data_IF_694366330853
#
_entry.id   IF_694366330853
#
_cell.length_a   1.000
_cell.length_b   1.000
_cell.length_c   1.000
_cell.angle_alpha   90.00
_cell.angle_beta   90.00
_cell.angle_gamma   90.00
#
_symmetry.space_group_name_H-M   'P 1'
#
loop_
_entity.id
_entity.type
_entity.pdbx_description
1 polymer ?
#
# COMPACT_ATOMS: atom_id res chain seq x y z
N UNK A 1 60.20 -2.58 28.07
CA UNK A 1 59.38 -1.69 28.25
C UNK A 1 58.29 -1.99 26.83
N UNK A 2 57.27 -2.62 26.99
CA UNK A 2 56.59 -3.30 25.68
C UNK A 2 55.56 -2.61 25.27
N UNK A 3 56.11 -1.23 24.00
CA UNK A 3 54.93 -0.77 23.71
C UNK A 3 53.60 -1.54 23.01
N UNK A 4 52.54 -1.81 23.78
CA UNK A 4 51.67 -2.69 23.10
C UNK A 4 51.02 -2.45 21.61
N UNK A 5 51.09 -3.47 20.70
CA UNK A 5 50.97 -2.75 19.08
C UNK A 5 49.60 -2.31 19.18
N UNK A 6 48.88 -2.41 19.53
CA UNK A 6 47.71 -1.55 19.58
C UNK A 6 47.72 -0.11 19.73
N UNK A 7 48.66 0.49 20.35
CA UNK A 7 49.06 1.90 20.58
C UNK A 7 49.06 2.57 19.63
N UNK A 8 49.52 2.16 18.62
CA UNK A 8 49.77 2.76 17.21
C UNK A 8 48.37 2.89 16.32
N UNK A 9 47.35 1.94 16.70
CA UNK A 9 46.02 2.05 15.78
C UNK A 9 44.87 2.42 16.40
N UNK A 10 45.19 3.24 17.98
CA UNK A 10 44.11 3.40 18.77
C UNK A 10 43.35 4.47 18.39
N UNK A 11 43.34 5.55 17.00
CA UNK A 11 42.38 6.48 16.98
C UNK A 11 41.62 5.33 15.99
N UNK A 12 42.05 4.72 14.99
CA UNK A 12 41.41 3.74 13.91
C UNK A 12 39.95 3.25 15.12
N UNK A 13 40.97 2.48 15.79
CA UNK A 13 39.97 1.38 16.68
C UNK A 13 38.83 2.43 17.30
N UNK A 14 38.90 3.55 18.04
CA UNK A 14 38.36 4.37 18.90
C UNK A 14 37.49 4.98 18.23
N UNK A 15 37.51 5.16 16.70
CA UNK A 15 36.45 5.75 15.65
C UNK A 15 35.68 4.39 15.65
N UNK A 16 36.26 3.47 15.52
CA UNK A 16 35.32 1.88 15.06
C UNK A 16 34.45 1.67 16.13
N UNK A 17 34.67 1.89 17.20
CA UNK A 17 33.90 1.73 18.44
C UNK A 17 32.88 2.67 18.74
N UNK A 18 33.30 3.99 18.05
CA UNK A 18 32.66 5.19 18.36
C UNK A 18 31.44 4.99 17.65
N UNK A 19 31.68 4.47 16.29
CA UNK A 19 30.24 4.19 15.36
C UNK A 19 29.55 3.12 15.27
N UNK A 20 30.27 2.05 15.52
CA UNK A 20 29.81 0.97 16.12
C UNK A 20 28.54 1.33 17.38
N UNK A 21 29.10 2.17 17.91
CA UNK A 21 28.15 2.30 19.52
C UNK A 21 26.87 3.31 18.85
N UNK A 22 27.06 4.56 18.34
CA UNK A 22 26.14 5.16 16.84
C UNK A 22 25.39 4.12 16.73
N UNK A 23 25.87 3.61 15.37
CA UNK A 23 25.26 2.72 14.46
C UNK A 23 24.48 1.55 15.71
N UNK A 24 24.47 0.83 16.34
CA UNK A 24 23.92 0.23 17.60
C UNK A 24 22.74 0.64 18.18
N UNK A 25 23.22 2.16 18.82
CA UNK A 25 22.24 2.75 19.35
C UNK A 25 21.20 3.35 18.79
N UNK A 26 20.87 3.79 17.40
CA UNK A 26 19.92 3.96 16.22
C UNK A 26 19.41 3.15 16.06
N UNK A 27 20.10 1.79 15.92
CA UNK A 27 19.10 0.18 15.40
C UNK A 27 18.13 0.32 16.40
N UNK A 28 18.88 0.07 17.87
CA UNK A 28 18.02 -0.27 18.80
C UNK A 28 17.01 0.70 19.37
N UNK A 29 17.06 1.98 19.08
CA UNK A 29 16.15 2.65 18.64
C UNK A 29 15.28 2.57 17.66
N UNK A 30 15.75 2.07 16.20
CA UNK A 30 14.84 2.08 15.56
C UNK A 30 13.94 0.83 15.36
N UNK A 31 14.66 -0.34 16.20
CA UNK A 31 13.80 -1.59 16.69
C UNK A 31 12.82 -1.60 17.41
N UNK A 32 13.48 -0.71 18.48
CA UNK A 32 12.66 -0.84 20.11
C UNK A 32 11.42 -0.07 20.14
N UNK A 33 11.57 1.24 19.05
CA UNK A 33 10.51 2.48 19.46
C UNK A 33 9.74 2.13 18.22
N UNK A 34 8.18 1.45 18.41
CA UNK A 34 7.36 0.96 17.28
C UNK A 34 6.94 2.83 16.95
N UNK A 35 6.56 2.31 15.57
CA UNK A 35 6.21 3.50 15.13
C UNK A 35 6.73 5.10 15.17
N UNK A 36 8.06 5.11 14.57
CA UNK A 36 9.14 6.30 15.00
C UNK A 36 8.49 7.59 13.87
N UNK A 37 7.61 7.46 13.62
CA UNK A 37 7.11 8.40 12.01
C UNK A 37 8.36 9.35 11.47
N UNK A 38 8.33 10.99 11.81
CA UNK A 38 9.49 12.07 11.56
C UNK A 38 10.41 11.11 12.09
N UNK A 39 10.79 10.63 13.37
CA UNK A 39 11.82 9.93 14.26
C UNK A 39 12.92 9.60 13.37
N UNK A 40 12.33 8.28 12.24
CA UNK A 40 12.63 8.00 11.13
C UNK A 40 13.79 8.88 10.53
N UNK A 41 13.33 10.01 9.91
CA UNK A 41 13.96 10.87 8.96
C UNK A 41 14.75 11.69 10.26
N UNK A 42 15.01 12.13 11.22
CA UNK A 42 15.67 12.31 12.51
C UNK A 42 16.71 11.30 12.69
N UNK A 43 16.43 9.85 12.88
CA UNK A 43 17.33 8.81 13.14
C UNK A 43 18.41 8.87 11.70
N UNK A 44 17.61 8.54 10.33
CA UNK A 44 18.94 8.62 8.93
C UNK A 44 19.42 10.30 9.41
N UNK A 45 19.11 11.27 9.26
CA UNK A 45 19.64 12.31 9.50
C UNK A 45 21.17 12.08 10.30
N UNK A 46 20.92 11.59 12.03
CA UNK A 46 22.11 11.67 12.25
C UNK A 46 23.56 10.84 11.86
N UNK A 47 22.31 8.97 11.23
CA UNK A 47 23.19 8.61 10.49
C UNK A 47 23.95 9.10 9.55
N UNK A 48 23.19 9.99 8.53
CA UNK A 48 23.85 10.20 7.77
C UNK A 48 25.04 11.79 8.19
N UNK A 49 24.69 12.75 9.11
CA UNK A 49 25.49 13.67 9.36
C UNK A 49 26.96 13.29 10.70
N UNK A 50 26.42 12.01 10.86
CA UNK A 50 27.70 11.93 12.35
C UNK A 50 28.09 10.52 11.80
N UNK A 51 27.07 9.51 11.26
CA UNK A 51 27.83 8.46 11.31
C UNK A 51 28.71 8.23 9.51
N UNK A 52 28.26 9.28 8.37
CA UNK A 52 29.19 8.90 7.18
C UNK A 52 30.41 9.75 7.65
N UNK A 53 30.66 11.02 8.59
CA UNK A 53 32.16 11.36 8.36
C UNK A 53 32.84 10.70 9.29
N UNK A 54 31.98 9.93 10.70
CA UNK A 54 32.68 8.77 11.20
C UNK A 54 33.12 7.89 10.33
N UNK A 55 32.90 7.51 9.36
CA UNK A 55 33.31 6.38 8.54
C UNK A 55 33.89 6.38 7.42
N UNK A 56 34.22 7.94 6.98
CA UNK A 56 35.13 8.73 6.41
C UNK A 56 36.50 8.80 7.20
N UNK A 57 36.31 8.71 8.30
CA UNK A 57 37.67 9.05 9.31
C UNK A 57 38.21 7.73 9.83
N UNK A 58 37.14 6.79 9.44
CA UNK A 58 38.09 4.92 10.51
C UNK A 58 38.58 5.10 8.73
N UNK A 59 37.93 4.82 7.23
CA UNK A 59 38.59 5.05 6.07
C UNK A 59 39.90 5.29 5.73
N UNK A 60 40.27 7.06 6.06
CA UNK A 60 41.07 7.57 6.03
C UNK A 60 42.27 7.09 7.24
N UNK A 61 41.93 6.62 8.09
CA UNK A 61 42.91 6.63 9.36
C UNK A 61 43.44 4.37 8.96
N UNK A 62 42.30 3.94 8.19
CA UNK A 62 43.09 2.76 7.57
C UNK A 62 44.29 3.03 6.59
N UNK A 63 43.61 3.91 5.51
CA UNK A 63 44.48 4.41 4.62
C UNK A 63 45.91 4.57 5.04
N UNK A 64 45.83 5.42 5.74
CA UNK A 64 46.74 6.10 6.04
C UNK A 64 47.91 4.53 7.25
N UNK A 65 46.86 4.15 7.78
CA UNK A 65 47.86 2.82 8.35
C UNK A 65 48.66 1.78 6.94
N UNK A 66 48.00 1.78 6.45
CA UNK A 66 48.08 0.75 4.93
C UNK A 66 49.20 1.36 4.48
N UNK A 67 49.09 2.86 3.98
CA UNK A 67 50.40 3.24 3.40
C UNK A 67 51.43 3.17 4.50
N UNK A 68 51.65 3.89 5.38
CA UNK A 68 52.68 3.20 6.73
C UNK A 68 53.17 2.13 6.78
N UNK A 69 52.53 1.39 6.65
CA UNK A 69 53.02 -0.48 6.98
C UNK A 69 53.09 -0.74 5.97
N UNK A 70 53.17 -0.35 4.46
CA UNK A 70 53.63 -0.73 2.93
C UNK A 70 52.28 -2.21 3.05
N UNK A 71 51.12 -2.11 3.44
CA UNK A 71 50.46 -2.88 3.55
C UNK A 71 50.16 -4.01 4.75
N UNK A 72 51.15 -4.40 5.39
CA UNK A 72 51.65 -5.20 6.64
C UNK A 72 50.82 -4.83 7.72
N UNK A 73 49.95 -4.02 7.29
CA UNK A 73 48.98 -4.55 8.79
C UNK A 73 48.20 -5.60 9.54
N UNK A 74 48.38 -5.94 10.58
CA UNK A 74 48.49 -6.97 11.43
C UNK A 74 46.70 -7.41 11.16
N UNK A 75 46.24 -8.54 10.95
CA UNK A 75 45.28 -9.01 10.39
C UNK A 75 44.04 -8.93 11.80
N UNK A 76 44.63 -8.94 12.65
CA UNK A 76 43.72 -8.19 14.03
C UNK A 76 43.05 -7.06 14.14
N UNK A 77 44.16 -6.05 13.40
CA UNK A 77 44.12 -4.57 13.55
C UNK A 77 42.77 -4.25 12.66
N UNK A 78 42.72 -5.33 11.33
CA UNK A 78 41.40 -4.68 10.22
C UNK A 78 40.39 -5.48 10.81
N UNK A 79 40.56 -6.30 11.85
CA UNK A 79 39.06 -7.23 12.43
C UNK A 79 38.60 -5.87 13.83
N UNK A 80 39.51 -5.76 14.76
CA UNK A 80 39.30 -4.73 15.25
C UNK A 80 38.91 -3.09 14.67
N UNK A 81 38.89 -2.66 13.70
CA UNK A 81 38.50 -1.65 13.01
C UNK A 81 37.16 -1.91 12.36
N UNK A 82 36.65 -2.95 11.84
CA UNK A 82 35.92 -2.97 11.29
C UNK A 82 34.71 -3.92 12.22
N UNK A 83 35.17 -5.11 12.61
CA UNK A 83 33.76 -5.85 12.94
C UNK A 83 33.24 -5.75 13.92
N UNK A 84 33.30 -4.36 14.59
CA UNK A 84 32.19 -3.85 15.42
C UNK A 84 31.55 -3.10 14.93
N UNK A 85 31.52 -2.12 13.67
CA UNK A 85 30.97 -1.58 12.76
C UNK A 85 29.56 -2.44 11.84
N UNK A 86 30.43 -3.69 11.33
CA UNK A 86 29.94 -4.59 10.72
C UNK A 86 28.72 -5.31 11.63
N UNK A 87 28.97 -5.92 12.19
CA UNK A 87 28.27 -6.60 13.69
C UNK A 87 27.12 -5.22 14.06
N UNK A 88 27.34 -4.24 13.98
CA UNK A 88 26.38 -3.20 14.58
C UNK A 88 24.94 -2.77 13.28
N UNK A 89 25.79 -3.23 12.55
CA UNK A 89 25.07 -3.31 10.71
C UNK A 89 24.01 -4.41 11.11
N UNK A 90 24.06 -5.47 12.07
CA UNK A 90 23.38 -6.51 11.79
C UNK A 90 22.46 -6.74 12.53
N UNK A 91 21.99 -5.65 13.40
CA UNK A 91 21.18 -5.54 14.54
C UNK A 91 19.66 -5.57 13.53
N UNK A 92 19.28 -4.81 12.80
CA UNK A 92 18.35 -4.57 11.68
C UNK A 92 17.66 -5.79 11.24
N UNK A 93 19.00 -6.29 10.11
CA UNK A 93 18.04 -7.99 10.15
C UNK A 93 17.87 -8.65 10.40
N UNK A 94 19.12 -8.73 11.30
CA UNK A 94 18.48 -9.71 12.63
C UNK A 94 17.23 -9.98 13.22
N UNK A 95 16.73 -8.74 13.85
CA UNK A 95 15.65 -8.49 14.40
C UNK A 95 14.65 -8.79 12.87
N UNK A 96 14.39 -8.13 11.69
CA UNK A 96 13.45 -8.73 11.08
C UNK A 96 13.34 -10.33 10.77
N UNK A 97 14.45 -10.82 10.67
CA UNK A 97 14.41 -12.68 10.75
C UNK A 97 13.82 -12.66 11.94
N UNK A 98 14.46 -12.43 13.11
CA UNK A 98 14.10 -13.04 14.49
C UNK A 98 12.08 -12.65 14.35
N UNK A 99 11.64 -11.26 13.94
CA UNK A 99 10.08 -11.00 13.64
C UNK A 99 9.47 -12.23 13.07
N UNK A 100 9.88 -12.19 11.86
CA UNK A 100 9.03 -13.64 10.47
C UNK A 100 8.68 -14.66 11.91
N UNK A 101 9.85 -15.19 12.63
CA UNK A 101 9.31 -16.28 13.32
C UNK A 101 8.94 -16.54 14.60
N UNK A 102 9.10 -14.90 14.90
CA UNK A 102 8.17 -15.02 16.34
C UNK A 102 6.47 -14.56 15.92
N UNK A 103 6.39 -14.39 14.35
CA UNK A 103 5.13 -14.06 14.07
C UNK A 103 4.32 -15.05 13.61
N UNK A 104 5.18 -16.36 13.75
CA UNK A 104 4.87 -17.88 12.83
C UNK A 104 4.51 -18.54 13.73
N UNK A 105 4.92 -18.68 15.30
CA UNK A 105 5.03 -19.13 16.18
C UNK A 105 4.11 -18.58 17.14
N UNK A 106 3.22 -17.49 17.73
CA UNK A 106 2.62 -16.66 18.80
C UNK A 106 0.96 -16.91 17.70
N UNK A 107 1.10 -17.26 17.28
CA UNK A 107 -0.32 -17.91 16.28
C UNK A 107 -1.46 -16.96 17.10
N UNK A 108 -1.10 -15.91 15.58
CA UNK A 108 -2.66 -14.54 16.03
C UNK A 108 -2.06 -13.40 15.29
N UNK A 109 -2.43 -12.80 14.39
CA UNK A 109 -2.45 -11.51 14.23
C UNK A 109 -1.60 -10.53 14.82
N UNK A 110 -0.96 -10.27 14.79
CA UNK A 110 -0.27 -9.22 15.46
C UNK A 110 0.18 -7.72 13.87
N UNK A 111 -0.39 -8.53 12.99
CA UNK A 111 0.02 -7.65 11.84
C UNK A 111 -1.34 -6.13 11.61
N UNK A 112 -0.88 -4.76 11.48
CA UNK A 112 -1.51 -4.25 11.24
C UNK A 112 -2.26 -4.27 10.31
N UNK A 113 -4.15 -3.60 10.80
CA UNK A 113 -5.14 -3.37 9.58
C UNK A 113 -5.41 -2.27 9.19
N UNK A 114 -5.26 -2.02 7.97
CA UNK A 114 -5.44 -0.99 7.14
C UNK A 114 -6.64 -0.92 6.72
N UNK A 115 -7.42 1.03 7.39
CA UNK A 115 -8.56 1.42 7.74
C UNK A 115 -8.30 2.41 6.61
N UNK A 116 -9.43 3.10 6.00
CA UNK A 116 -9.65 3.94 4.78
C UNK A 116 -10.90 4.78 5.26
N UNK A 117 -11.18 5.86 5.71
CA UNK A 117 -12.75 6.34 5.96
C UNK A 117 -12.62 7.52 5.31
N UNK A 118 -14.26 7.61 4.76
CA UNK A 118 -15.22 8.29 3.83
C UNK A 118 -16.28 9.05 4.20
N UNK A 119 -16.34 10.31 4.50
CA UNK A 119 -17.33 11.25 5.20
C UNK A 119 -17.84 11.24 4.16
N UNK A 120 -19.57 10.76 4.63
CA UNK A 120 -20.84 11.22 3.43
C UNK A 120 -21.75 11.88 4.29
N UNK A 121 -21.16 11.84 6.09
CA UNK A 121 -22.23 12.18 6.44
C UNK A 121 -22.75 13.99 6.60
N UNK A 122 -21.78 14.59 6.00
CA UNK A 122 -22.18 15.91 5.53
C UNK A 122 -21.77 17.39 6.80
N UNK A 123 -21.28 16.25 7.88
CA UNK A 123 -20.46 16.82 9.39
C UNK A 123 -19.26 17.14 9.37
N UNK A 124 -18.33 17.40 10.31
CA UNK A 124 -16.89 16.87 10.77
C UNK A 124 -17.03 15.68 11.72
N UNK A 125 -16.06 15.20 11.14
CA UNK A 125 -16.29 13.71 12.44
C UNK A 125 -14.66 13.77 12.92
N UNK A 126 -14.74 12.97 14.20
CA UNK A 126 -13.38 12.86 14.81
C UNK A 126 -13.54 11.42 15.00
N UNK A 127 -12.66 10.84 14.48
CA UNK A 127 -12.08 9.50 14.21
C UNK A 127 -11.35 8.84 15.24
N UNK A 128 -12.06 7.42 15.84
CA UNK A 128 -11.46 6.95 16.89
C UNK A 128 -10.20 6.13 16.23
N UNK A 129 -9.01 6.52 16.38
CA UNK A 129 -7.73 6.25 16.61
C UNK A 129 -7.31 5.13 17.63
N UNK A 130 -8.07 5.23 18.32
CA UNK A 130 -7.57 4.03 19.96
C UNK A 130 -7.71 2.33 19.20
N UNK A 131 -7.12 1.15 20.00
CA UNK A 131 -6.00 1.35 20.60
C UNK A 131 -4.56 2.19 20.43
N UNK A 132 -4.25 2.14 18.96
CA UNK A 132 -3.12 2.74 18.44
C UNK A 132 -3.36 2.78 17.02
N UNK A 133 -3.31 4.06 16.36
CA UNK A 133 -3.06 4.02 14.71
C UNK A 133 -2.23 5.00 14.35
N UNK A 134 -1.81 4.71 13.33
CA UNK A 134 -0.99 5.32 12.38
C UNK A 134 -1.21 6.08 11.08
N UNK A 135 -1.86 7.71 11.10
CA UNK A 135 -2.41 8.17 10.02
C UNK A 135 -1.04 8.70 9.10
N UNK A 136 -1.57 8.36 7.90
CA UNK A 136 -0.99 9.29 6.59
C UNK A 136 -0.95 10.66 6.93
N UNK A 137 0.18 11.73 6.34
CA UNK A 137 0.60 12.81 6.77
C UNK A 137 -0.78 13.62 6.59
N UNK A 138 -0.83 14.73 7.69
CA UNK A 138 -2.26 15.57 8.00
C UNK A 138 -3.35 15.10 8.70
N UNK A 139 -3.40 13.79 9.00
CA UNK A 139 -4.31 13.54 9.71
C UNK A 139 -3.99 13.21 11.12
N UNK A 140 -4.12 13.73 11.93
CA UNK A 140 -4.02 13.41 13.59
C UNK A 140 -5.85 13.18 14.34
N UNK A 141 -5.13 12.89 15.47
CA UNK A 141 -6.56 12.65 16.57
C UNK A 141 -6.99 14.30 16.56
N UNK A 142 -5.90 15.24 16.69
CA UNK A 142 -6.60 16.46 16.82
C UNK A 142 -6.97 17.21 15.64
N UNK A 143 -7.56 16.52 14.63
CA UNK A 143 -7.69 17.01 13.07
C UNK A 143 -9.25 16.48 13.11
N UNK A 144 -10.55 16.78 12.67
CA UNK A 144 -11.90 16.38 12.20
C UNK A 144 -11.55 15.96 10.62
N UNK A 145 -11.90 15.14 10.37
CA UNK A 145 -12.28 14.32 8.67
C UNK A 145 -13.69 15.32 8.93
N UNK A 146 -13.37 16.20 7.85
CA UNK A 146 -14.36 17.47 7.04
C UNK A 146 -15.72 16.87 6.40
N UNK A 147 -16.60 17.13 6.50
CA UNK A 147 -17.81 16.95 5.70
C UNK A 147 -18.30 17.74 4.24
N UNK A 148 -17.56 18.43 4.24
CA UNK A 148 -18.01 19.80 3.13
C UNK A 148 -16.84 18.92 2.25
N UNK A 149 -16.10 18.38 2.09
CA UNK A 149 -15.02 17.63 1.21
C UNK A 149 -14.63 16.53 0.90
N UNK A 150 -15.80 15.58 0.72
CA UNK A 150 -15.88 14.15 0.71
C UNK A 150 -15.26 13.47 0.06
N UNK A 151 -14.27 13.68 -0.92
CA UNK A 151 -13.54 13.29 -1.22
C UNK A 151 -12.33 13.23 -1.35
N UNK A 152 -11.67 14.14 -0.20
CA UNK A 152 -10.35 13.50 0.55
C UNK A 152 -10.88 12.36 1.75
N UNK A 153 -10.10 11.22 1.46
CA UNK A 153 -10.40 10.32 2.50
C UNK A 153 -9.38 10.26 3.34
N UNK A 154 -9.31 9.56 4.34
CA UNK A 154 -8.52 9.27 5.56
C UNK A 154 -7.94 8.00 5.75
N UNK A 155 -6.42 7.66 5.38
CA UNK A 155 -6.08 6.18 5.44
C UNK A 155 -5.49 5.81 6.92
N UNK A 156 -5.30 5.24 7.49
CA UNK A 156 -4.24 4.88 8.80
C UNK A 156 -4.28 3.51 8.53
N UNK A 157 -2.93 3.16 9.36
CA UNK A 157 -2.91 1.52 9.82
C UNK A 157 -3.51 1.44 11.71
N UNK A 158 -4.17 0.80 11.86
CA UNK A 158 -4.28 0.11 13.25
C UNK A 158 -3.99 -0.91 13.67
N UNK A 159 -2.73 -1.11 14.82
CA UNK A 159 -2.67 -1.39 15.73
C UNK A 159 -2.46 -2.42 17.05
N UNK A 160 -2.50 -3.77 16.89
CA UNK A 160 -2.75 -3.68 18.30
C UNK A 160 -1.83 -3.79 19.40
N UNK A 161 -1.93 -3.27 20.38
CA UNK A 161 -1.12 -3.31 21.84
C UNK A 161 -1.33 -3.89 23.29
N UNK A 162 -0.07 -3.76 23.57
CA UNK A 162 -0.31 -4.93 24.84
C UNK A 162 -1.78 -4.96 25.65
N UNK A 163 -1.94 -3.55 25.79
CA UNK A 163 -3.10 -2.66 26.39
C UNK A 163 -4.46 -3.68 25.83
N UNK A 164 -4.74 -3.56 24.49
CA UNK A 164 -5.56 -4.12 24.03
C UNK A 164 -5.70 -5.45 23.60
N UNK A 165 -4.18 -6.26 23.98
CA UNK A 165 -4.76 -7.78 24.00
C UNK A 165 -5.24 -8.52 25.20
N UNK A 166 -4.81 -7.60 26.22
CA UNK A 166 -4.86 -7.86 27.78
C UNK A 166 -6.58 -7.97 27.63
N UNK A 167 -6.83 -6.50 26.99
CA UNK A 167 -8.85 -6.57 27.63
C UNK A 167 -9.42 -7.19 26.02
N UNK A 168 -8.57 -7.64 25.64
CA UNK A 168 -9.38 -7.95 24.16
C UNK A 168 -10.01 -6.98 23.38
N UNK A 169 -9.49 -5.94 23.68
CA UNK A 169 -10.13 -4.62 23.08
C UNK A 169 -9.97 -4.49 21.41
N UNK A 170 -9.13 -4.47 20.94
CA UNK A 170 -8.57 -4.78 19.54
C UNK A 170 -10.00 -5.14 18.71
N UNK A 171 -10.37 -4.08 17.52
CA UNK A 171 -11.62 -4.57 17.01
C UNK A 171 -11.33 -5.74 16.21
N UNK A 172 -10.43 -6.50 15.46
CA UNK A 172 -9.59 -7.48 14.59
C UNK A 172 -9.67 -8.71 15.32
N UNK A 173 -9.80 -9.39 14.57
CA UNK A 173 -9.34 -10.94 14.69
C UNK A 173 -9.10 -11.72 13.27
N UNK A 174 -8.27 -11.98 13.20
CA UNK A 174 -7.49 -12.32 11.96
C UNK A 174 -7.73 -11.71 10.68
N UNK A 175 -7.49 -10.53 10.94
CA UNK A 175 -7.71 -9.42 10.03
C UNK A 175 -9.71 -9.38 9.55
N UNK A 176 -9.98 -9.78 10.79
CA UNK A 176 -11.90 -9.75 10.32
C UNK A 176 -12.30 -8.99 11.38
N UNK A 177 -12.75 -7.60 11.30
CA UNK A 177 -13.98 -7.34 12.28
C UNK A 177 -14.85 -8.40 13.13
N UNK A 178 -14.34 -8.30 14.71
CA UNK A 178 -14.90 -9.05 15.34
C UNK A 178 -16.75 -9.01 15.71
N UNK A 179 -17.34 -9.94 15.47
CA UNK A 179 -18.47 -10.04 15.31
C UNK A 179 -19.57 -9.48 16.43
N UNK A 180 -19.08 -8.77 17.53
CA UNK A 180 -19.52 -8.38 18.88
C UNK A 180 -19.50 -6.85 18.23
N UNK A 181 -18.25 -6.05 17.38
CA UNK A 181 -18.51 -4.82 16.55
C UNK A 181 -19.77 -4.22 16.14
N UNK A 182 -20.71 -3.69 17.24
CA UNK A 182 -21.85 -3.13 16.10
C UNK A 182 -22.35 -2.29 15.99
N UNK A 183 -21.44 -1.29 16.24
CA UNK A 183 -21.53 0.17 16.50
C UNK A 183 -20.19 0.86 15.96
N UNK A 184 -19.79 2.08 15.54
CA UNK A 184 -19.24 3.09 15.27
C UNK A 184 -18.69 3.97 16.47
N UNK A 185 -17.56 3.78 17.34
CA UNK A 185 -17.78 5.18 18.19
C UNK A 185 -16.81 6.27 17.63
N UNK A 186 -17.06 7.49 17.85
CA UNK A 186 -16.24 8.92 17.58
C UNK A 186 -15.29 9.38 18.37
N UNK A 187 -14.08 9.86 18.16
CA UNK A 187 -13.67 10.82 19.20
C UNK A 187 -13.92 11.99 19.23
N UNK A 188 -13.51 12.76 20.35
CA UNK A 188 -14.13 13.93 20.96
C UNK A 188 -12.86 14.72 20.30
N UNK A 189 -13.19 16.32 20.16
CA UNK A 189 -12.27 17.00 19.83
C UNK A 189 -10.89 17.13 20.66
N UNK A 190 -11.39 16.39 21.90
CA UNK A 190 -9.96 16.17 23.21
C UNK A 190 -9.12 14.71 22.84
N UNK A 191 -9.58 14.25 21.68
CA UNK A 191 -8.91 12.83 21.49
C UNK A 191 -9.23 11.67 22.48
N UNK A 192 -10.58 12.16 23.51
CA UNK A 192 -11.50 11.49 24.40
C UNK A 192 -12.19 10.32 23.68
N UNK A 193 -12.94 9.65 23.48
CA UNK A 193 -13.98 8.51 23.23
C UNK A 193 -15.24 9.46 23.40
N UNK A 194 -15.79 10.02 22.26
CA UNK A 194 -16.97 10.15 22.31
C UNK A 194 -18.14 9.13 23.09
N UNK A 195 -19.15 9.30 23.61
CA UNK A 195 -20.58 8.96 23.46
C UNK A 195 -21.39 8.13 22.78
N UNK A 196 -21.14 9.04 21.63
CA UNK A 196 -22.16 9.17 20.77
C UNK A 196 -21.64 7.59 19.50
N UNK A 197 -22.25 7.06 19.75
CA UNK A 197 -22.09 5.48 19.13
C UNK A 197 -23.40 5.56 17.78
N UNK A 198 -22.80 5.16 16.65
CA UNK A 198 -23.93 5.05 15.64
C UNK A 198 -23.74 3.63 15.11
N UNK A 199 -24.72 3.18 14.58
CA UNK A 199 -24.81 1.58 14.15
C UNK A 199 -23.58 1.34 12.80
N UNK A 200 -23.34 0.49 13.10
CA UNK A 200 -21.88 -0.03 12.14
C UNK A 200 -22.66 -1.19 11.96
N UNK A 201 -23.19 -0.85 9.92
CA UNK A 201 -23.68 -2.15 9.14
C UNK A 201 -22.00 -2.94 8.70
N UNK A 202 -22.33 -3.91 8.01
CA UNK A 202 -21.24 -4.68 7.76
C UNK A 202 -21.57 -5.10 6.51
N UNK A 203 -20.95 -5.05 5.22
CA UNK A 203 -20.55 -5.42 3.91
C UNK A 203 -19.98 -6.87 4.10
N UNK A 204 -20.10 -7.54 2.77
CA UNK A 204 -19.57 -8.83 2.41
C UNK A 204 -18.40 -8.88 2.19
N UNK A 205 -17.25 -9.84 3.07
CA UNK A 205 -16.14 -9.86 3.07
C UNK A 205 -15.70 -10.39 1.56
N UNK A 206 -15.15 -9.67 0.58
CA UNK A 206 -14.12 -10.61 0.01
C UNK A 206 -14.14 -12.31 -0.16
N UNK A 207 -14.44 -13.01 -1.18
CA UNK A 207 -13.95 -14.67 -1.44
C UNK A 207 -12.65 -14.81 -1.74
N UNK A 208 -11.97 -14.82 -0.39
CA UNK A 208 -9.92 -15.43 -0.49
C UNK A 208 -10.04 -16.72 -1.05
N UNK A 209 -11.11 -17.68 -0.43
CA UNK A 209 -10.51 -18.99 -0.86
C UNK A 209 -9.85 -19.66 -1.80
N UNK A 210 -10.09 -18.65 -3.38
CA UNK A 210 -9.51 -19.09 -4.25
C UNK A 210 -7.73 -18.43 -4.10
N UNK A 211 -7.62 -17.02 -3.91
CA UNK A 211 -6.50 -16.65 -3.35
C UNK A 211 -5.59 -17.56 -2.50
N UNK A 212 -6.35 -18.19 -1.77
CA UNK A 212 -5.52 -18.75 -0.43
C UNK A 212 -4.76 -20.11 -1.06
N UNK A 213 -5.98 -21.16 -2.02
CA UNK A 213 -5.71 -22.43 -2.29
C UNK A 213 -4.75 -21.84 -3.32
N UNK A 214 -4.44 -21.18 -4.21
CA UNK A 214 -3.01 -21.06 -5.18
C UNK A 214 -2.35 -20.22 -4.93
N UNK A 215 -2.16 -19.10 -3.83
CA UNK A 215 -1.25 -18.70 -2.83
C UNK A 215 -0.57 -19.60 -1.78
N UNK A 216 0.53 -20.36 -1.80
CA UNK A 216 0.99 -21.39 -1.00
C UNK A 216 2.50 -20.97 -0.29
N UNK A 217 1.97 -19.51 -0.04
CA UNK A 217 2.44 -19.18 0.98
C UNK A 217 1.70 -18.35 2.11
N UNK A 218 2.76 -18.03 3.28
CA UNK A 218 1.59 -17.45 5.11
C UNK A 218 1.82 -16.09 4.51
N UNK A 219 0.32 -15.67 4.20
CA UNK A 219 -0.19 -14.11 3.76
C UNK A 219 -1.30 -13.76 2.72
N UNK A 220 -2.27 -13.77 3.02
CA UNK A 220 -3.49 -13.64 3.34
C UNK A 220 -3.44 -12.68 2.16
N UNK A 221 -3.88 -11.88 0.97
CA UNK A 221 -4.29 -10.45 0.46
C UNK A 221 -4.39 -9.64 1.26
N UNK A 222 -3.73 -8.41 1.30
CA UNK A 222 -3.97 -7.75 2.71
C UNK A 222 -5.45 -6.76 2.05
N UNK A 223 -6.36 -7.03 3.30
CA UNK A 223 -7.73 -6.65 3.24
C UNK A 223 -7.51 -5.18 3.84
N UNK A 224 -8.29 -4.20 3.05
CA UNK A 224 -8.71 -2.52 3.46
C UNK A 224 -10.08 -2.50 3.84
N UNK A 225 -10.24 -2.11 5.42
CA UNK A 225 -11.66 -2.12 6.05
C UNK A 225 -12.29 -0.54 5.68
N UNK A 226 -12.71 -0.22 4.36
CA UNK A 226 -13.16 0.87 3.90
C UNK A 226 -14.76 1.37 4.99
N UNK A 227 -14.56 2.52 5.94
CA UNK A 227 -15.94 2.90 6.68
C UNK A 227 -15.95 4.80 5.84
N UNK A 228 -17.42 3.66 5.24
CA UNK A 228 -18.26 4.95 5.05
C UNK A 228 -19.60 5.79 6.21
N UNK A 229 -19.34 6.93 6.20
CA UNK A 229 -19.64 7.36 7.56
C UNK A 229 -21.01 8.08 6.56
N UNK A 230 -22.36 7.73 7.01
CA UNK A 230 -23.56 8.59 6.60
C UNK A 230 -23.72 9.30 8.19
N UNK A 231 -25.05 9.89 7.46
CA UNK A 231 -25.65 10.68 8.94
C UNK A 231 -26.22 10.00 10.11
N UNK A 232 -26.31 9.29 9.64
CA UNK A 232 -27.04 8.11 10.81
C UNK A 232 -26.76 6.83 11.00
N UNK A 233 -25.56 6.15 10.23
CA UNK A 233 -24.87 4.76 10.37
C UNK A 233 -23.49 4.84 9.56
N UNK A 234 -22.73 3.99 9.99
CA UNK A 234 -21.25 3.99 9.65
C UNK A 234 -21.95 2.39 8.81
N UNK A 235 -21.00 2.87 7.57
CA UNK A 235 -21.05 0.69 6.77
C UNK A 235 -19.37 0.51 6.69
N UNK A 236 -19.26 -0.49 7.20
CA UNK A 236 -17.65 -0.99 7.07
C UNK A 236 -17.83 -1.85 5.86
N UNK A 237 -16.70 -2.01 5.07
CA UNK A 237 -17.09 -2.73 3.69
C UNK A 237 -15.38 -3.28 3.47
N UNK A 238 -15.15 -4.09 3.89
CA UNK A 238 -13.77 -5.01 3.14
C UNK A 238 -13.59 -5.29 1.81
N UNK A 239 -12.45 -4.69 1.56
CA UNK A 239 -12.20 -5.08 -0.01
C UNK A 239 -10.84 -5.76 0.13
N UNK A 240 -10.36 -6.25 -1.34
CA UNK A 240 -9.02 -6.37 -1.52
C UNK A 240 -8.38 -5.16 -1.84
N UNK A 241 -6.88 -4.56 -0.68
CA UNK A 241 -6.28 -3.92 -0.96
C UNK A 241 -5.77 -3.72 -2.26
N UNK A 242 -5.51 -2.28 -2.97
CA UNK A 242 -4.67 -2.01 -4.09
C UNK A 242 -3.29 -2.82 -4.07
N UNK A 243 -2.90 -3.34 -4.85
CA UNK A 243 -1.33 -4.06 -5.07
C UNK A 243 -0.42 -3.47 -5.01
N UNK A 244 0.28 -3.68 -4.62
CA UNK A 244 1.81 -3.06 -4.91
C UNK A 244 2.25 -3.79 -5.98
N UNK A 245 3.39 -2.59 -6.71
CA UNK A 245 4.42 -3.20 -7.46
C UNK A 245 4.52 -4.74 -7.27
N UNK A 246 5.64 -4.96 -5.91
CA UNK A 246 6.29 -6.11 -5.87
C UNK A 246 5.06 -7.46 -5.38
N UNK A 247 3.97 -7.06 -5.15
CA UNK A 247 2.66 -7.83 -5.31
C UNK A 247 2.12 -8.49 -6.53
N UNK A 248 2.33 -7.43 -7.23
CA UNK A 248 1.28 -7.36 -8.82
C UNK A 248 2.61 -8.50 -9.41
N UNK A 249 4.40 -7.68 -9.33
CA UNK A 249 4.84 -8.65 -10.26
C UNK A 249 5.03 -10.10 -9.49
N UNK A 250 4.98 -10.54 -8.06
CA UNK A 250 5.02 -11.63 -7.46
C UNK A 250 3.77 -12.52 -8.08
N UNK A 251 2.64 -11.84 -8.62
CA UNK A 251 0.92 -12.76 -8.69
C UNK A 251 1.54 -13.02 -10.30
N UNK A 252 2.29 -12.12 -11.15
CA UNK A 252 2.67 -12.87 -12.35
C UNK A 252 3.49 -13.32 -12.78
N UNK A 253 4.29 -13.70 -12.36
CA UNK A 253 5.53 -14.88 -11.87
C UNK A 253 5.44 -16.19 -11.57
N UNK A 254 3.85 -16.36 -10.62
CA UNK A 254 3.36 -17.12 -9.82
C UNK A 254 2.43 -17.62 -10.88
N UNK A 255 1.80 -17.22 -12.24
CA UNK A 255 0.91 -16.99 -13.16
C UNK A 255 -0.28 -17.32 -12.89
N UNK A 256 -0.58 -16.30 -11.42
CA UNK A 256 -1.78 -16.35 -10.79
C UNK A 256 -3.31 -16.09 -11.96
N UNK A 257 -3.79 -17.07 -11.51
CA UNK A 257 -5.09 -17.11 -12.50
C UNK A 257 -6.88 -16.53 -11.41
N UNK A 258 -7.75 -15.48 -12.19
CA UNK A 258 -9.13 -15.25 -11.72
C UNK A 258 -9.00 -14.04 -10.81
N UNK A 259 -7.77 -12.88 -10.80
CA UNK A 259 -7.89 -12.12 -10.16
C UNK A 259 -7.71 -10.65 -11.57
N UNK A 260 -8.84 -10.05 -11.33
CA UNK A 260 -9.33 -8.68 -12.35
C UNK A 260 -8.54 -7.51 -11.98
N UNK A 261 -8.07 -6.38 -12.75
CA UNK A 261 -7.16 -5.35 -12.29
C UNK A 261 -8.09 -4.22 -12.69
N UNK A 262 -8.91 -3.10 -12.27
CA UNK A 262 -10.02 -2.22 -12.85
C UNK A 262 -8.95 -0.71 -12.79
N UNK A 263 -8.80 -0.50 -13.87
CA UNK A 263 -8.86 0.69 -13.89
C UNK A 263 -10.23 1.73 -14.60
N UNK A 264 -9.88 2.62 -14.06
CA UNK A 264 -11.57 3.69 -14.05
C UNK A 264 -11.30 4.70 -14.68
N UNK A 265 -11.54 5.04 -16.08
CA UNK A 265 -11.84 6.68 -16.17
C UNK A 265 -13.26 7.06 -16.18
N UNK A 266 -13.35 7.95 -15.29
CA UNK A 266 -14.42 9.01 -14.75
C UNK A 266 -15.05 10.34 -15.58
N UNK A 267 -15.61 9.76 -16.83
CA UNK A 267 -15.93 10.72 -17.63
C UNK A 267 -17.47 11.68 -17.44
N UNK A 268 -17.56 11.42 -15.79
CA UNK A 268 -18.76 11.91 -15.58
C UNK A 268 -18.78 13.18 -14.88
N UNK A 269 -20.07 13.55 -14.01
CA UNK A 269 -20.00 14.92 -13.92
C UNK A 269 -19.20 15.34 -12.67
N UNK A 270 -19.40 14.10 -11.57
CA UNK A 270 -19.05 14.43 -10.56
C UNK A 270 -17.92 13.25 -9.86
N UNK A 271 -16.80 13.63 -9.08
CA UNK A 271 -15.96 12.44 -8.70
C UNK A 271 -16.74 11.11 -7.47
N UNK A 272 -16.19 9.88 -8.18
CA UNK A 272 -16.75 8.70 -7.32
C UNK A 272 -15.98 8.80 -6.25
N UNK A 273 -16.89 8.59 -5.41
CA UNK A 273 -16.77 7.97 -3.81
C UNK A 273 -16.64 7.04 -3.31
N UNK A 274 -17.47 5.96 -3.88
CA UNK A 274 -17.15 4.71 -3.71
C UNK A 274 -17.66 3.63 -5.00
N UNK A 275 -17.50 2.84 -5.01
CA UNK A 275 -17.57 1.63 -6.27
C UNK A 275 -17.75 0.05 -5.39
N UNK A 276 -19.02 0.01 -6.21
CA UNK A 276 -19.08 -2.27 -6.22
C UNK A 276 -19.15 -2.44 -7.14
N UNK A 277 -18.64 -3.82 -7.55
CA UNK A 277 -18.67 -4.71 -8.49
C UNK A 277 -18.53 -5.96 -8.54
N UNK A 278 -20.02 -6.35 -8.57
CA UNK A 278 -21.49 -7.69 -8.13
C UNK A 278 -21.61 -7.57 -7.05
N UNK A 279 -21.69 -6.28 -5.96
CA UNK A 279 -21.91 -6.35 -4.75
C UNK A 279 -20.67 -6.79 -3.73
N UNK A 280 -19.15 -6.79 -4.63
CA UNK A 280 -18.15 -6.17 -3.74
C UNK A 280 -17.36 -4.58 -3.82
N UNK A 281 -16.84 -4.61 -2.70
CA UNK A 281 -16.74 -3.01 -2.76
C UNK A 281 -15.30 -3.52 -3.25
N UNK A 282 -14.86 -1.87 -3.97
CA UNK A 282 -13.61 -1.73 -4.49
C UNK A 282 -12.84 -0.73 -4.07
N UNK A 283 -11.38 -0.68 -3.24
CA UNK A 283 -10.36 -0.01 -2.97
C UNK A 283 -9.71 0.53 -4.27
N UNK A 284 -10.54 2.16 -4.21
CA UNK A 284 -10.34 3.07 -5.18
C UNK A 284 -9.59 3.97 -5.09
N UNK A 285 -8.81 3.97 -3.78
CA UNK A 285 -7.28 4.78 -3.43
C UNK A 285 -7.58 5.52 -2.53
N UNK A 286 -7.01 6.63 -2.23
CA UNK A 286 -6.62 7.49 -0.94
C UNK A 286 -7.63 8.77 -1.44
N UNK A 287 -8.53 8.56 -2.48
CA UNK A 287 -9.57 9.97 -2.38
C UNK A 287 -10.09 9.72 -3.83
N UNK A 288 -11.20 10.45 -3.73
CA UNK A 288 -12.40 10.02 -5.19
C UNK A 288 -11.46 9.98 -6.01
N UNK A 289 -12.21 9.28 -6.98
CA UNK A 289 -11.81 9.35 -8.62
C UNK A 289 -12.48 10.22 -9.31
N UNK A 290 -11.46 11.55 -9.63
CA UNK A 290 -11.74 12.79 -10.08
C UNK A 290 -12.39 12.55 -11.57
N UNK A 291 -13.28 13.42 -11.79
CA UNK A 291 -13.63 13.52 -13.40
C UNK A 291 -12.37 13.83 -14.17
N UNK A 292 -12.38 13.03 -15.14
CA UNK A 292 -11.43 13.41 -16.28
C UNK A 292 -12.06 14.64 -16.85
N UNK A 293 -11.33 15.91 -17.18
CA UNK A 293 -11.64 17.04 -17.95
C UNK A 293 -12.24 17.11 -18.80
N UNK A 294 -12.76 18.01 -20.06
CA UNK A 294 -13.14 17.95 -21.30
C UNK A 294 -11.62 18.07 -22.10
N UNK A 295 -11.84 17.77 -23.16
CA UNK A 295 -10.30 18.19 -24.16
C UNK A 295 -10.09 19.71 -23.86
N UNK A 296 -9.10 20.40 -23.79
CA UNK A 296 -7.41 19.30 -24.57
C UNK A 296 -6.91 19.42 -23.24
N UNK A 297 -7.63 19.09 -21.78
CA UNK A 297 -6.70 19.06 -20.79
C UNK A 297 -5.35 17.55 -20.76
N UNK A 298 -4.64 17.85 -20.04
CA UNK A 298 -3.54 16.66 -20.23
C UNK A 298 -4.22 15.61 -19.19
N UNK A 299 -3.78 14.31 -19.77
CA UNK A 299 -4.44 13.31 -19.49
C UNK A 299 -3.28 12.83 -18.46
N UNK A 300 -2.33 12.79 -18.10
CA UNK A 300 -1.51 13.00 -17.27
C UNK A 300 -1.29 12.85 -15.82
N UNK A 301 -1.62 14.00 -15.32
CA UNK A 301 -2.05 14.86 -14.71
C UNK A 301 -2.94 13.78 -13.40
N UNK A 302 -3.51 13.06 -13.53
CA UNK A 302 -4.70 11.91 -12.85
C UNK A 302 -4.09 10.26 -12.90
N UNK A 303 -3.75 10.62 -11.90
CA UNK A 303 -3.70 9.18 -10.78
C UNK A 303 -4.86 8.30 -11.17
N UNK A 304 -4.91 7.07 -11.69
CA UNK A 304 -5.88 6.26 -12.20
C UNK A 304 -5.48 5.23 -11.47
N UNK A 305 -5.65 5.04 -9.73
CA UNK A 305 -6.33 4.41 -9.05
C UNK A 305 -6.31 2.63 -9.81
N UNK A 306 -5.65 1.61 -9.72
CA UNK A 306 -5.81 0.60 -10.39
C UNK A 306 -6.48 -0.73 -8.53
N UNK A 307 -7.69 -1.09 -9.10
CA UNK A 307 -8.69 -1.83 -7.65
C UNK A 307 -8.19 -3.22 -7.94
N UNK A 308 -8.25 -3.81 -7.45
CA UNK A 308 -7.91 -5.42 -7.62
C UNK A 308 -9.52 -5.84 -7.69
N UNK A 309 -10.00 -7.19 -7.77
CA UNK A 309 -11.19 -8.30 -7.30
C UNK A 309 -11.05 -9.36 -8.05
N UNK A 310 -11.45 -10.31 -7.07
CA UNK A 310 -11.51 -11.85 -7.55
C UNK A 310 -13.13 -11.60 -8.29
N UNK A 311 -13.10 -12.36 -9.18
CA UNK A 311 -14.33 -11.77 -10.26
C UNK A 311 -14.27 -12.67 -11.16
N UNK A 312 -14.73 -13.80 -12.43
CA UNK A 312 -14.98 -13.58 -13.67
C UNK A 312 -15.31 -12.74 -14.74
N UNK A 313 -14.80 -12.20 -15.43
CA UNK A 313 -14.98 -11.52 -16.63
C UNK A 313 -16.28 -12.35 -17.65
N UNK A 314 -16.34 -13.31 -17.84
CA UNK A 314 -17.37 -14.12 -18.84
C UNK A 314 -18.51 -13.99 -18.30
N UNK A 315 -19.69 -13.24 -17.22
CA UNK A 315 -20.71 -12.77 -16.94
C UNK A 315 -20.56 -10.86 -16.72
N UNK A 316 -21.11 -10.21 -17.54
CA UNK A 316 -21.77 -9.27 -17.11
C UNK A 316 -21.65 -8.29 -15.77
N UNK A 317 -21.02 -7.35 -15.51
CA UNK A 317 -20.38 -6.97 -14.25
C UNK A 317 -22.21 -5.95 -13.92
N UNK A 318 -22.33 -6.28 -13.02
CA UNK A 318 -23.18 -5.45 -12.35
C UNK A 318 -22.23 -4.37 -11.36
N UNK A 319 -22.08 -3.07 -11.81
CA UNK A 319 -21.17 -2.06 -10.83
C UNK A 319 -22.28 -0.77 -10.60
N UNK A 320 -22.20 -0.45 -9.14
CA UNK A 320 -23.10 0.62 -8.67
C UNK A 320 -21.78 1.36 -8.01
N UNK A 321 -21.98 2.72 -7.75
CA UNK A 321 -21.44 3.90 -7.33
C UNK A 321 -21.97 4.96 -6.59
N UNK A 322 -20.98 5.93 -5.79
CA UNK A 322 -21.81 6.77 -5.35
C UNK A 322 -20.89 8.05 -5.70
N UNK A 323 -21.16 9.77 -5.65
CA UNK A 323 -20.88 10.14 -6.33
C UNK A 323 -20.87 11.36 -4.90
N UNK A 324 -19.64 12.82 -5.32
CA UNK A 324 -19.79 13.59 -3.97
C UNK A 324 -20.85 14.47 -3.76
N UNK A 325 -21.65 14.76 -5.08
CA UNK A 325 -22.73 15.61 -5.08
C UNK A 325 -23.98 15.31 -4.55
N UNK A 326 -24.04 13.35 -4.93
CA UNK A 326 -25.09 12.71 -4.06
C UNK A 326 -24.01 11.81 -3.37
N UNK A 327 -23.82 12.04 -2.52
CA UNK A 327 -22.95 10.30 -1.60
C UNK A 327 -23.60 9.84 -0.78
N UNK A 328 -25.04 9.61 -0.73
CA UNK A 328 -26.02 8.99 -0.71
C UNK A 328 -26.90 8.20 -1.51
N UNK A 329 -26.99 8.92 -2.80
CA UNK A 329 -27.46 7.85 -4.32
C UNK A 329 -26.39 6.93 -4.49
N UNK A 330 -27.04 5.53 -5.03
CA UNK A 330 -26.58 4.95 -5.75
C UNK A 330 -27.23 4.79 -7.19
N UNK A 331 -26.00 5.30 -7.92
CA UNK A 331 -25.37 4.81 -9.44
C UNK A 331 -25.72 3.56 -9.39
N UNK A 332 -25.98 2.96 -10.40
CA UNK A 332 -26.04 1.57 -11.05
C UNK A 332 -26.16 1.51 -12.47
N UNK A 333 -25.05 0.00 -13.06
CA UNK A 333 -25.31 0.08 -14.52
C UNK A 333 -24.90 -1.46 -14.55
N UNK A 334 -25.00 -1.67 -15.88
CA UNK A 334 -24.88 -3.16 -16.39
C UNK A 334 -23.51 -3.12 -17.26
N UNK A 335 -22.36 -4.03 -16.94
CA UNK A 335 -21.27 -3.74 -18.23
C UNK A 335 -20.83 -5.31 -18.42
N UNK A 336 -21.35 -5.19 -20.02
CA UNK A 336 -20.30 -6.71 -20.50
C UNK A 336 -18.96 -6.54 -20.55
N UNK A 337 -17.99 -7.06 -20.26
CA UNK A 337 -16.47 -7.30 -20.50
C UNK A 337 -16.37 -7.91 -21.46
N UNK A 338 -15.75 -7.09 -23.07
CA UNK A 338 -15.22 -8.03 -23.86
C UNK A 338 -14.51 -9.39 -23.87
N UNK A 339 -14.61 -10.19 -24.69
CA UNK A 339 -13.78 -11.05 -24.48
C UNK A 339 -13.04 -10.88 -25.58
N UNK A 340 -11.28 -11.48 -25.89
CA UNK A 340 -10.58 -11.28 -26.67
C UNK A 340 -11.23 -12.30 -28.18
N UNK A 341 -10.94 -11.87 -29.04
CA UNK A 341 -11.59 -12.09 -30.39
C UNK A 341 -10.78 -13.41 -30.58
N UNK A 342 -9.04 -14.13 -30.03
CA UNK A 342 -8.74 -14.85 -30.06
C UNK A 342 -8.43 -15.40 -28.75
N UNK A 343 -9.33 -16.32 -27.92
CA UNK A 343 -9.69 -16.60 -27.15
C UNK A 343 -7.85 -17.37 -26.77
N UNK A 344 -7.32 -17.80 -27.52
CA UNK A 344 -5.61 -18.56 -26.68
C UNK A 344 -4.81 -17.23 -26.44
N UNK A 345 -4.04 -17.42 -25.19
CA UNK A 345 -3.27 -16.38 -25.16
C UNK A 345 -2.12 -16.91 -25.22
N UNK A 346 -1.38 -15.10 -25.53
CA UNK A 346 -0.28 -14.64 -26.70
C UNK A 346 0.97 -15.92 -25.59
N UNK A 347 2.39 -15.99 -26.21
CA UNK A 347 3.47 -16.66 -25.14
C UNK A 347 3.71 -15.35 -24.40
N UNK A 348 3.93 -15.18 -23.06
CA UNK A 348 4.20 -14.22 -22.35
C UNK A 348 2.76 -13.13 -21.96
N UNK A 349 2.07 -13.51 -22.25
CA UNK A 349 1.06 -13.17 -21.69
C UNK A 349 0.59 -13.15 -20.28
N UNK A 350 0.23 -11.82 -19.78
CA UNK A 350 -0.41 -12.01 -18.27
C UNK A 350 -1.40 -12.99 -18.09
N UNK A 351 -1.09 -13.46 -16.63
CA UNK A 351 -2.90 -14.12 -15.89
C UNK A 351 -3.73 -13.24 -15.62
N UNK A 352 -3.08 -12.00 -15.07
CA UNK A 352 -3.46 -10.65 -14.64
C UNK A 352 -4.83 -10.09 -15.38
N UNK A 353 -6.01 -10.62 -15.22
CA UNK A 353 -6.73 -10.04 -16.10
C UNK A 353 -7.03 -8.41 -16.34
N UNK A 354 -6.78 -7.15 -17.11
CA UNK A 354 -6.82 -6.04 -16.49
C UNK A 354 -8.34 -5.57 -17.76
N UNK A 355 -9.51 -4.86 -17.10
CA UNK A 355 -10.34 -4.00 -17.09
C UNK A 355 -10.00 -2.68 -17.03
N UNK A 356 -10.15 -2.19 -18.29
CA UNK A 356 -10.73 0.27 -18.28
C UNK A 356 -12.19 -0.14 -18.62
N UNK A 357 -12.90 0.99 -16.83
CA UNK A 357 -13.98 1.03 -17.33
C UNK A 357 -13.98 2.21 -17.42
N UNK A 358 -15.13 2.78 -18.30
CA UNK A 358 -15.23 4.14 -18.48
C UNK A 358 -16.82 4.55 -18.14
N UNK A 359 -16.47 5.42 -17.58
CA UNK A 359 -17.97 5.78 -16.89
C UNK A 359 -18.44 7.51 -17.57
N UNK A 360 -19.60 7.12 -18.10
CA UNK A 360 -20.07 7.91 -19.45
C UNK A 360 -20.61 9.26 -18.86
N UNK A 361 -20.88 9.93 -19.17
CA UNK A 361 -21.50 11.32 -18.60
C UNK A 361 -22.94 11.26 -18.51
N UNK A 362 -23.53 10.04 -19.11
CA UNK A 362 -25.48 9.57 -19.36
C UNK A 362 -25.21 8.79 -17.95
N UNK A 363 -24.52 8.12 -17.28
CA UNK A 363 -24.08 7.40 -16.05
C UNK A 363 -24.53 5.88 -16.86
N UNK A 364 -23.75 5.46 -18.08
CA UNK A 364 -23.64 4.19 -18.58
C UNK A 364 -22.43 4.25 -18.72
N UNK A 365 -22.15 2.83 -19.02
CA UNK A 365 -20.58 1.95 -18.82
C UNK A 365 -19.88 1.48 -20.23
N UNK A 366 -18.90 1.52 -19.86
CA UNK A 366 -17.99 0.84 -20.83
C UNK A 366 -16.95 0.25 -20.28
N UNK A 367 -16.74 -1.05 -21.05
CA UNK A 367 -15.68 -1.71 -20.50
C UNK A 367 -14.77 -1.55 -21.82
N UNK A 368 -13.05 -1.82 -21.66
CA UNK A 368 -12.11 -2.64 -22.43
C UNK A 368 -11.66 -3.55 -21.64
N UNK A 369 -11.10 -4.78 -22.59
CA UNK A 369 -10.46 -5.82 -21.72
C UNK A 369 -9.31 -6.23 -22.24
N UNK A 370 -8.26 -5.76 -21.39
CA UNK A 370 -6.18 -6.03 -21.85
C UNK A 370 -5.58 -6.53 -21.21
N UNK A 371 -4.65 -7.22 -21.63
CA UNK A 371 -3.27 -7.70 -20.95
C UNK A 371 -1.84 -8.13 -21.01
N UNK A 372 -1.18 -7.91 -20.53
CA UNK A 372 -0.14 -7.33 -20.77
C UNK A 372 0.71 -8.44 -21.34
N UNK A 373 1.78 -8.57 -22.25
CA UNK A 373 2.74 -9.19 -23.16
C UNK A 373 3.89 -8.94 -22.81
N UNK A 374 5.04 -10.20 -21.86
CA UNK A 374 6.12 -10.02 -21.45
C UNK A 374 7.23 -10.46 -22.78
N UNK A 375 8.31 -10.02 -23.19
CA UNK A 375 9.55 -10.87 -23.25
C UNK A 375 10.64 -11.00 -22.25
N UNK A 376 10.67 -12.24 -21.66
CA UNK A 376 11.06 -12.10 -19.88
C UNK A 376 10.51 -11.16 -18.72
N UNK A 377 11.62 -10.51 -18.82
CA UNK A 377 11.01 -9.33 -17.70
C UNK A 377 10.81 -7.99 -18.22
N UNK A 378 11.06 -7.70 -19.94
CA UNK A 378 10.23 -6.78 -20.51
C UNK A 378 9.43 -6.83 -20.55
N UNK A 379 8.63 -5.60 -20.63
CA UNK A 379 6.84 -5.83 -21.18
C UNK A 379 7.13 -5.72 -23.33
N UNK A 380 6.54 -6.33 -23.57
CA UNK A 380 6.75 -6.55 -25.16
C UNK A 380 5.42 -5.58 -25.89
N UNK A 381 4.42 -5.90 -24.98
CA UNK A 381 3.04 -5.01 -25.65
C UNK A 381 1.80 -5.32 -24.71
N UNK A 382 0.59 -4.94 -25.67
CA UNK A 382 -0.57 -4.99 -24.81
C UNK A 382 -1.29 -6.24 -26.30
N UNK A 383 -2.28 -6.96 -25.51
CA UNK A 383 -3.35 -7.71 -26.58
C UNK A 383 -4.87 -6.68 -25.66
N UNK A 384 -5.49 -6.09 -26.67
CA UNK A 384 -6.43 -5.51 -25.65
C UNK A 384 -7.85 -5.68 -27.07
N UNK A 385 -9.06 -5.50 -26.56
CA UNK A 385 -10.32 -5.43 -27.12
C UNK A 385 -10.85 -4.54 -27.91
N UNK A 386 -10.30 -3.53 -27.89
CA UNK A 386 -10.04 -2.27 -28.16
C UNK A 386 -11.15 -0.87 -27.10
N UNK A 387 -11.12 0.05 -27.75
CA UNK A 387 -11.73 1.31 -27.57
C UNK A 387 -13.23 0.94 -28.20
N UNK A 388 -14.38 1.05 -26.65
CA UNK A 388 -15.44 0.58 -27.27
C UNK A 388 -16.29 1.45 -28.02
N UNK A 389 -16.99 1.23 -28.96
CA UNK A 389 -18.03 2.73 -29.26
C UNK A 389 -18.77 3.63 -28.80
N UNK A 390 -19.51 2.84 -27.69
CA UNK A 390 -20.20 4.31 -26.77
C UNK A 390 -18.92 4.97 -25.83
N UNK A 391 -17.55 4.51 -26.17
CA UNK A 391 -16.59 5.40 -25.26
C UNK A 391 -16.18 6.96 -25.89
N UNK A 392 -16.15 6.24 -27.59
CA UNK A 392 -15.15 6.43 -28.51
C UNK A 392 -15.28 7.92 -28.60
N UNK A 393 -16.70 8.95 -28.72
CA UNK A 393 -16.61 10.51 -28.28
C UNK A 393 -16.23 10.94 -26.78
N UNK A 394 -16.23 10.33 -25.88
CA UNK A 394 -15.87 10.91 -24.78
C UNK A 394 -14.16 10.49 -24.11
N UNK A 395 -13.54 9.51 -24.66
CA UNK A 395 -12.16 8.83 -24.54
C UNK A 395 -11.24 9.91 -24.52
N UNK A 396 -11.33 11.49 -24.29
CA UNK A 396 -10.05 12.03 -24.44
C UNK A 396 -8.61 11.52 -23.84
N UNK A 397 -8.87 10.81 -23.09
CA UNK A 397 -7.36 9.82 -22.46
C UNK A 397 -7.40 8.86 -23.04
N UNK A 398 -8.45 8.23 -24.26
CA UNK A 398 -7.60 7.31 -24.63
C UNK A 398 -8.26 5.74 -24.39
N UNK A 399 -7.71 4.95 -25.64
CA UNK A 399 -8.25 3.65 -24.77
C UNK A 399 -6.71 3.30 -23.76
N UNK A 400 -6.98 1.90 -23.26
CA UNK A 400 -6.06 0.90 -22.25
C UNK A 400 -4.42 1.19 -23.47
N UNK A 401 -4.48 1.44 -24.65
CA UNK A 401 -3.08 1.52 -25.26
C UNK A 401 -2.79 3.05 -24.65
N UNK A 402 -3.50 4.22 -24.50
CA UNK A 402 -2.74 5.57 -23.95
C UNK A 402 -1.90 5.59 -23.37
N UNK A 403 -1.99 4.53 -22.10
CA UNK A 403 -0.75 4.57 -21.26
C UNK A 403 0.47 4.09 -21.55
N UNK A 404 0.46 3.18 -22.97
CA UNK A 404 1.93 3.14 -23.25
C UNK A 404 2.74 3.66 -24.63
N UNK A 405 4.09 3.86 -24.12
CA UNK A 405 4.80 4.65 -25.72
C UNK A 405 4.63 4.47 -26.20
N UNK A 406 4.72 5.16 -27.28
CA UNK A 406 4.93 5.03 -28.89
C UNK A 406 6.53 4.30 -28.76
N UNK A 407 6.59 2.91 -28.69
CA UNK A 407 8.16 2.72 -29.04
C UNK A 407 7.90 0.92 -28.41
N UNK A 408 6.55 0.85 -27.03
CA UNK A 408 6.52 -0.39 -26.71
C UNK A 408 4.93 -1.10 -27.40
N UNK A 409 4.91 -0.48 -28.97
CA UNK A 409 3.64 -0.59 -29.39
C UNK A 409 3.90 -1.61 -30.32
N UNK A 410 3.58 -2.89 -30.41
CA UNK A 410 2.88 -4.01 -31.17
C UNK A 410 1.53 -4.10 -30.33
N UNK A 411 0.55 -3.90 -30.74
CA UNK A 411 -0.73 -4.47 -30.66
C UNK A 411 -0.42 -6.01 -31.06
N UNK A 412 -0.61 -6.80 -29.87
CA UNK A 412 -0.58 -8.51 -30.66
C UNK A 412 -1.53 -8.65 -30.56
N UNK A 413 -1.79 -8.96 -32.32
CA UNK A 413 -3.21 -9.61 -32.52
C UNK A 413 -4.52 -9.64 -31.19
N UNK A 414 -5.66 -9.00 -31.46
CA UNK A 414 -6.95 -9.45 -30.15
C UNK A 414 -7.69 -10.55 -30.92
#
# INVERSE_FOLDING_TARGET
>A
MTDSPYRTYRVGIGVSLVLAALIATLSLIAVATPNLGWGVVALATIAIWVGVPLLLVLLLAWLRYMVRQRGQVPGRIHVLMFVPTAASMLIIPLWHALQGSVDSLAGGSRASIAELHVNLSGHPLWLDTSPHASTGSGAGPDLPMQGDTPQRFLAFHRYPNAQSDADRGFPYEDARLKRAVDHYRYATPSGDRAVTDVPLVRRPYPDLAPFNAAWRRTGTPELVHIYYHYSDHVEVAPALARLSGFTTDDLERSRFEGLALFKIHNYGSAPILRMEINGLTLDIGDGAIANIPEAPQDCTAYGYPVSAALLPLNLPLQVRWQTADAPTRWHSARVQVPAFRHPQPLQGQSTLQRVLLYMLPDDALAAERYAEVFDGDSQRGIKATGLPASAATYAVCGSARATYREGAGTVLAD
#
